data_IF_388513137394
#
_entry.id   IF_388513137394
#
_cell.length_a   1.000
_cell.length_b   1.000
_cell.length_c   1.000
_cell.angle_alpha   90.00
_cell.angle_beta   90.00
_cell.angle_gamma   90.00
#
_symmetry.space_group_name_H-M   'P 1'
#
loop_
_entity.id
_entity.type
_entity.pdbx_description
1 polymer ?
#
# COMPACT_ATOMS: atom_id res chain seq x y z
N UNK A 1 -22.35 28.69 31.78
CA UNK A 1 -23.06 27.71 31.12
C UNK A 1 -23.10 27.30 29.93
N UNK A 2 -23.99 28.12 28.97
CA UNK A 2 -24.15 28.10 27.73
C UNK A 2 -22.65 28.56 26.55
N UNK A 3 -21.66 29.17 27.38
CA UNK A 3 -20.75 29.40 26.89
C UNK A 3 -19.72 28.12 26.75
N UNK A 4 -19.56 27.60 28.22
CA UNK A 4 -18.80 26.35 28.31
C UNK A 4 -19.48 24.93 27.80
N UNK A 5 -20.45 24.81 27.08
CA UNK A 5 -21.13 24.25 26.53
C UNK A 5 -21.16 24.38 24.82
N UNK A 6 -20.51 25.32 24.31
CA UNK A 6 -20.05 25.68 23.02
C UNK A 6 -18.57 25.57 22.63
N UNK A 7 -17.97 25.36 23.93
CA UNK A 7 -16.15 25.42 23.16
C UNK A 7 -16.15 23.36 23.81
N UNK A 8 -17.14 22.85 24.41
CA UNK A 8 -16.81 21.20 23.93
C UNK A 8 -17.79 20.86 23.11
N UNK A 9 -18.43 21.72 22.61
CA UNK A 9 -19.23 21.23 21.33
C UNK A 9 -17.65 21.63 19.53
N UNK A 10 -17.28 22.71 20.20
CA UNK A 10 -16.47 22.92 19.00
C UNK A 10 -15.02 21.97 19.02
N UNK A 11 -14.14 21.67 20.62
CA UNK A 11 -13.81 21.06 20.65
C UNK A 11 -13.87 19.12 20.18
N UNK A 12 -15.04 18.77 20.54
CA UNK A 12 -15.51 17.77 19.69
C UNK A 12 -15.60 17.58 17.95
N UNK A 13 -15.82 18.88 17.75
CA UNK A 13 -16.20 18.83 16.22
C UNK A 13 -14.53 18.80 15.63
N UNK A 14 -13.79 19.83 16.21
CA UNK A 14 -11.90 19.55 15.69
C UNK A 14 -11.50 18.34 15.98
N UNK A 15 -11.88 17.82 16.89
CA UNK A 15 -11.50 16.16 17.25
C UNK A 15 -11.72 15.28 16.11
N UNK A 16 -13.08 15.35 15.56
CA UNK A 16 -13.92 14.29 14.37
C UNK A 16 -13.36 15.20 12.90
N UNK A 17 -12.66 16.30 12.83
CA UNK A 17 -12.15 16.20 11.76
C UNK A 17 -10.82 15.80 11.32
N UNK A 18 -9.91 15.84 12.29
CA UNK A 18 -8.67 14.96 11.63
C UNK A 18 -8.62 13.57 11.48
N UNK A 19 -9.39 13.17 11.37
CA UNK A 19 -9.80 11.10 11.28
C UNK A 19 -10.42 11.12 9.47
N UNK A 20 -11.02 12.03 8.85
CA UNK A 20 -11.03 12.31 7.61
C UNK A 20 -9.28 12.29 6.59
N UNK A 21 -8.58 11.14 7.04
CA UNK A 21 -7.67 11.21 6.08
C UNK A 21 -8.11 10.50 4.67
N UNK A 22 -8.47 10.70 3.52
CA UNK A 22 -8.97 10.67 2.06
C UNK A 22 -8.32 8.92 2.05
N UNK A 23 -9.20 8.13 1.78
CA UNK A 23 -8.89 7.24 0.93
C UNK A 23 -8.88 7.15 -0.60
N UNK A 24 -8.36 8.43 -1.05
CA UNK A 24 -8.35 8.46 -2.34
C UNK A 24 -6.58 7.97 -2.59
N UNK A 25 -6.52 7.09 -3.26
CA UNK A 25 -5.49 5.87 -3.88
C UNK A 25 -4.97 6.26 -4.81
N UNK A 26 -3.68 7.75 -4.97
CA UNK A 26 -2.59 8.50 -5.69
C UNK A 26 -2.23 7.63 -6.42
N UNK A 27 -2.76 8.28 -7.81
CA UNK A 27 -2.32 7.69 -9.03
C UNK A 27 -0.72 8.07 -9.73
N UNK A 28 -0.14 6.91 -10.09
CA UNK A 28 1.41 7.12 -10.73
C UNK A 28 1.77 6.67 -12.08
N UNK A 29 2.23 7.43 -12.74
CA UNK A 29 3.17 6.76 -13.72
C UNK A 29 4.26 6.15 -13.33
N UNK A 30 5.04 6.83 -12.62
CA UNK A 30 6.67 6.75 -12.39
C UNK A 30 6.78 6.28 -10.35
N UNK A 31 7.90 6.07 -10.16
CA UNK A 31 8.12 5.64 -8.57
C UNK A 31 8.12 7.42 -7.79
N UNK A 32 8.45 8.33 -8.54
CA UNK A 32 8.87 9.78 -7.91
C UNK A 32 7.49 10.52 -8.20
N UNK A 33 6.28 9.80 -8.45
CA UNK A 33 4.97 10.43 -8.72
C UNK A 33 4.06 10.26 -6.82
N UNK A 34 5.12 8.57 -6.31
CA UNK A 34 4.53 8.62 -5.08
C UNK A 34 5.31 9.53 -3.69
N UNK A 35 4.80 9.00 -2.60
CA UNK A 35 5.74 9.45 -1.31
C UNK A 35 6.78 8.50 -0.87
N UNK A 36 7.53 9.13 -0.45
CA UNK A 36 8.93 8.20 -0.39
C UNK A 36 9.12 7.46 0.57
N UNK A 37 7.92 6.74 1.17
CA UNK A 37 7.62 5.93 2.04
C UNK A 37 6.48 4.85 1.00
N UNK A 38 6.20 5.12 -0.28
CA UNK A 38 5.52 4.32 -0.97
C UNK A 38 6.29 4.04 -2.13
N UNK A 39 5.17 2.88 -2.80
CA UNK A 39 5.77 2.88 -4.46
C UNK A 39 4.89 2.70 -5.06
N UNK A 40 5.33 2.75 -6.24
CA UNK A 40 4.14 2.74 -7.77
C UNK A 40 3.85 1.20 -8.00
N UNK A 41 2.76 0.94 -7.87
CA UNK A 41 2.12 -0.73 -8.33
C UNK A 41 1.46 -0.01 -9.92
N UNK A 42 2.01 -1.09 -10.87
CA UNK A 42 0.67 -1.46 -12.01
C UNK A 42 -0.91 -1.65 -11.59
N UNK A 43 -1.46 -0.90 -12.20
CA UNK A 43 -3.01 -0.96 -11.93
C UNK A 43 -3.48 -0.32 -13.04
N UNK A 44 -4.26 -0.95 -13.57
CA UNK A 44 -5.22 -0.82 -14.88
C UNK A 44 -6.43 0.16 -14.47
N UNK A 45 -5.61 1.60 -14.20
CA UNK A 45 -7.09 3.00 -14.46
C UNK A 45 -7.42 3.29 -15.59
N UNK A 46 -8.63 4.00 -15.45
CA UNK A 46 -9.14 4.51 -16.33
C UNK A 46 -8.46 5.64 -17.17
N UNK A 47 -7.34 6.71 -16.56
CA UNK A 47 -6.91 7.50 -17.09
C UNK A 47 -6.02 7.51 -17.96
N UNK A 48 -5.89 7.95 -19.31
CA UNK A 48 -4.80 8.28 -20.06
C UNK A 48 -4.03 8.52 -19.68
N UNK A 49 -2.45 7.69 -19.62
CA UNK A 49 -0.86 8.68 -18.78
C UNK A 49 -0.73 7.85 -17.12
N UNK A 50 -1.95 7.33 -16.88
CA UNK A 50 -1.43 6.88 -15.13
C UNK A 50 -2.09 5.27 -14.78
N UNK A 51 -0.69 4.31 -15.56
CA UNK A 51 -1.15 3.19 -15.61
C UNK A 51 -0.56 2.10 -13.88
N UNK A 52 -0.96 3.41 -12.85
CA UNK A 52 0.16 3.45 -11.56
C UNK A 52 -0.83 3.74 -10.31
N UNK A 53 -0.49 2.81 -9.03
CA UNK A 53 -1.54 3.52 -8.15
C UNK A 53 -0.36 3.43 -7.05
N UNK A 54 0.35 4.65 -6.65
CA UNK A 54 0.99 4.30 -5.11
C UNK A 54 0.09 3.60 -3.77
N UNK A 55 1.41 2.71 -3.42
CA UNK A 55 0.96 1.43 -2.54
C UNK A 55 1.93 1.90 -1.16
N UNK A 56 1.74 1.57 -0.11
CA UNK A 56 2.94 1.49 0.97
C UNK A 56 3.38 0.09 0.44
N UNK A 57 4.61 -0.01 1.57
CA UNK A 57 5.40 -1.35 1.08
C UNK A 57 4.47 -2.28 2.12
N UNK A 58 4.65 -3.72 1.39
CA UNK A 58 4.02 -5.03 1.73
C UNK A 58 4.43 -4.81 3.17
N UNK A 59 3.40 -5.62 3.99
CA UNK A 59 3.65 -5.91 5.35
C UNK A 59 3.79 -7.11 5.52
N UNK A 60 4.02 -7.97 6.92
CA UNK A 60 4.50 -8.95 7.09
C UNK A 60 3.17 -9.95 6.93
N UNK A 61 3.65 -10.98 6.60
CA UNK A 61 2.75 -12.11 5.90
C UNK A 61 1.96 -11.54 4.87
N UNK A 62 1.70 -10.49 4.10
CA UNK A 62 1.41 -10.60 3.09
C UNK A 62 1.99 -10.86 2.12
N UNK A 63 1.24 -11.09 0.82
CA UNK A 63 2.09 -11.69 -0.03
C UNK A 63 3.05 -10.86 -1.14
N UNK A 64 4.02 -10.88 -1.34
CA UNK A 64 4.98 -10.58 -1.84
C UNK A 64 5.31 -11.16 -3.31
N UNK A 65 6.12 -10.31 -4.01
CA UNK A 65 6.76 -10.97 -5.34
C UNK A 65 8.08 -11.75 -5.23
N UNK A 66 8.48 -12.17 -5.19
CA UNK A 66 10.06 -13.02 -5.10
C UNK A 66 10.90 -12.34 -5.95
N UNK A 67 10.60 -11.62 -6.95
CA UNK A 67 11.45 -11.12 -7.81
C UNK A 67 11.38 -9.12 -7.65
N UNK A 68 12.31 -8.84 -6.98
CA UNK A 68 12.11 -7.22 -6.56
C UNK A 68 12.42 -6.36 -7.56
N UNK A 69 12.94 -7.06 -8.55
CA UNK A 69 13.17 -6.18 -10.25
C UNK A 69 11.99 -6.66 -10.82
N UNK A 70 11.17 -7.35 -10.56
CA UNK A 70 10.02 -7.19 -11.79
C UNK A 70 9.26 -6.45 -11.97
N UNK A 71 9.41 -5.11 -12.46
CA UNK A 71 8.71 -3.87 -12.62
C UNK A 71 8.51 -3.53 -14.16
N UNK A 72 7.92 -2.82 -14.36
CA UNK A 72 7.41 -2.49 -15.71
C UNK A 72 8.92 -1.80 -16.38
N UNK A 73 8.58 -1.37 -17.71
CA UNK A 73 9.65 -0.01 -18.29
C UNK A 73 9.53 0.79 -17.97
N UNK A 74 8.51 1.83 -17.22
CA UNK A 74 8.28 2.63 -16.88
C UNK A 74 8.90 2.62 -15.04
N UNK A 75 9.37 1.51 -15.03
CA UNK A 75 10.00 1.10 -13.20
C UNK A 75 8.67 0.67 -12.07
N UNK A 76 7.42 0.72 -12.47
CA UNK A 76 6.32 -0.16 -12.14
C UNK A 76 6.00 -1.29 -11.05
N UNK A 77 5.99 -1.60 -10.16
CA UNK A 77 5.82 -2.71 -9.70
C UNK A 77 5.08 -3.89 -9.62
N UNK A 78 4.94 -4.84 -10.69
CA UNK A 78 3.58 -5.40 -10.92
C UNK A 78 2.52 -6.13 -10.37
N UNK A 79 3.07 -6.51 -9.29
CA UNK A 79 2.55 -7.32 -7.82
C UNK A 79 1.89 -6.49 -6.74
N UNK A 80 2.88 -5.94 -6.49
CA UNK A 80 3.26 -5.53 -4.66
C UNK A 80 4.18 -4.62 -4.98
N UNK A 81 4.06 -3.80 -3.75
CA UNK A 81 5.54 -2.96 -3.21
C UNK A 81 6.51 -4.14 -2.59
N UNK A 82 7.92 -3.71 -2.86
CA UNK A 82 8.31 -4.28 -1.72
C UNK A 82 8.43 -4.75 -0.13
N UNK A 83 8.95 -5.27 0.41
CA UNK A 83 8.49 -5.35 1.67
C UNK A 83 9.05 -4.42 2.54
N UNK A 84 8.24 -4.23 3.80
CA UNK A 84 8.56 -3.25 4.41
C UNK A 84 10.24 -3.06 5.44
N UNK A 85 10.91 -1.81 5.71
CA UNK A 85 12.38 -2.29 6.38
C UNK A 85 12.19 -3.51 7.34
N UNK A 86 13.40 -4.17 6.85
CA UNK A 86 13.20 -5.48 7.92
C UNK A 86 12.83 -6.76 7.43
N UNK A 87 11.86 -6.44 6.59
CA UNK A 87 10.93 -7.78 5.90
C UNK A 87 11.69 -8.58 4.77
N UNK A 88 11.62 -10.02 4.63
CA UNK A 88 11.95 -9.86 3.18
C UNK A 88 10.71 -10.72 2.74
N UNK A 89 10.62 -10.62 1.30
CA UNK A 89 9.90 -12.00 0.62
C UNK A 89 10.47 -13.87 0.58
N UNK A 90 9.47 -14.09 1.56
CA UNK A 90 10.38 -15.33 1.51
C UNK A 90 8.87 -16.91 0.86
N UNK A 91 9.07 -18.13 1.21
CA UNK A 91 8.22 -18.88 0.35
C UNK A 91 7.68 -19.29 2.04
N UNK A 92 6.10 -18.51 1.92
CA UNK A 92 5.46 -19.24 2.94
C UNK A 92 5.22 -20.77 3.95
N UNK A 93 5.82 -21.03 4.53
CA UNK A 93 6.22 -22.24 5.49
C UNK A 93 5.06 -23.26 5.36
N UNK A 94 3.78 -22.83 5.71
CA UNK A 94 2.55 -23.16 6.18
C UNK A 94 1.40 -23.04 5.53
N UNK A 95 1.20 -22.84 4.38
CA UNK A 95 0.04 -23.67 3.25
C UNK A 95 0.96 -25.06 2.35
N UNK A 96 1.07 -25.98 2.93
CA UNK A 96 0.53 -27.38 2.48
C UNK A 96 -0.42 -27.21 1.66
N UNK A 97 -1.05 -26.12 1.04
CA UNK A 97 -2.13 -26.49 0.22
C UNK A 97 -1.49 -27.66 -0.68
N UNK A 98 -1.78 -28.64 -1.08
CA UNK A 98 -1.58 -29.81 -2.35
C UNK A 98 -2.32 -29.92 -2.97
N UNK A 99 -2.01 -28.93 -3.91
CA UNK A 99 -2.63 -28.35 -4.96
C UNK A 99 -2.02 -27.56 -6.28
N UNK A 100 -0.62 -28.19 -6.71
CA UNK A 100 -0.30 -27.97 -8.32
C UNK A 100 0.54 -26.64 -8.05
N UNK A 101 1.67 -26.88 -7.80
CA UNK A 101 3.25 -25.99 -8.57
C UNK A 101 2.94 -24.47 -8.22
N UNK A 102 1.87 -23.66 -7.42
CA UNK A 102 2.35 -22.44 -7.17
C UNK A 102 2.41 -22.09 -5.87
N UNK A 103 3.95 -21.68 -5.63
CA UNK A 103 4.71 -21.40 -4.50
C UNK A 103 4.09 -19.69 -3.95
N UNK A 104 3.59 -19.79 -2.49
CA UNK A 104 3.27 -18.96 -2.42
C UNK A 104 4.22 -18.09 -1.27
N UNK A 105 4.33 -16.56 -1.94
CA UNK A 105 5.65 -16.13 -0.95
C UNK A 105 4.94 -15.26 -0.54
N UNK A 106 5.50 -15.02 0.87
CA UNK A 106 5.08 -13.48 2.14
C UNK A 106 6.03 -13.20 2.55
N UNK A 107 5.99 -11.46 2.70
CA UNK A 107 6.66 -10.80 3.70
C UNK A 107 7.56 -11.38 5.16
N UNK A 108 8.70 -11.90 5.65
CA UNK A 108 8.61 -12.38 6.61
C UNK A 108 10.44 -11.79 7.19
N UNK A 109 10.23 -11.58 8.82
CA UNK A 109 11.39 -11.35 9.02
C UNK A 109 12.60 -11.64 8.63
#
# INVERSE_FOLDING_TARGET
MRISVLMFVFMFFAMRTALAKQFAQKLCQTQDDCDWDQCCIDAQTRIPGFNGICSNPTQKGDPCNPDPNDVTKEGRYRIACPCADGLRCQKAQNRVQENEGHSTFECQP
#
